data_IF_952919937420
#
_entry.id   IF_952919937420
#
_cell.length_a   1.000
_cell.length_b   1.000
_cell.length_c   1.000
_cell.angle_alpha   90.00
_cell.angle_beta   90.00
_cell.angle_gamma   90.00
#
_symmetry.space_group_name_H-M   'P 1'
#
loop_
_entity.id
_entity.type
_entity.pdbx_description
1 polymer ?
#
# COMPACT_ATOMS: atom_id res chain seq x y z
N UNK A 1 -7.88 5.94 9.36
CA UNK A 1 -7.86 6.31 7.71
C UNK A 1 -8.97 5.23 7.11
N UNK A 2 -10.04 6.05 6.63
CA UNK A 2 -10.92 5.69 6.32
C UNK A 2 -10.79 5.43 4.80
N UNK A 3 -10.44 4.17 4.48
CA UNK A 3 -10.39 4.10 2.67
C UNK A 3 -11.91 3.31 2.47
N UNK A 4 -12.48 3.39 1.08
CA UNK A 4 -13.18 2.99 0.52
C UNK A 4 -12.42 1.86 -0.13
N UNK A 5 -13.36 0.65 -0.51
CA UNK A 5 -12.88 -0.71 -0.76
C UNK A 5 -12.30 -0.67 -2.89
N UNK A 6 -12.70 0.75 -3.04
CA UNK A 6 -12.12 0.58 -4.46
C UNK A 6 -11.31 1.69 -4.73
N UNK A 7 -10.73 2.84 -3.44
CA UNK A 7 -10.23 3.84 -3.65
C UNK A 7 -8.52 3.35 -4.15
N UNK A 8 -8.11 4.54 -4.68
CA UNK A 8 -6.64 3.74 -5.62
C UNK A 8 -5.60 4.37 -4.65
N UNK A 9 -4.91 3.30 -4.58
CA UNK A 9 -3.77 3.50 -3.29
C UNK A 9 -2.35 2.85 -3.83
N UNK A 10 -1.46 3.18 -3.33
CA UNK A 10 0.12 2.92 -2.98
C UNK A 10 0.49 1.88 -2.26
N UNK A 11 0.61 0.80 -2.54
CA UNK A 11 1.44 -0.22 -1.45
C UNK A 11 2.27 -0.17 -1.47
N UNK A 12 3.57 0.07 -1.25
CA UNK A 12 5.04 -0.15 -1.15
C UNK A 12 5.30 -1.28 -0.37
N UNK A 13 5.80 -2.72 -0.74
CA UNK A 13 6.33 -3.77 0.02
C UNK A 13 8.03 -3.84 -0.16
N UNK A 14 8.61 -4.23 1.15
CA UNK A 14 9.38 -4.45 1.11
C UNK A 14 9.80 -5.74 0.79
N UNK A 15 10.33 -6.67 -0.30
CA UNK A 15 10.40 -7.63 -0.87
C UNK A 15 12.02 -7.59 -0.87
N UNK A 16 12.57 -8.73 0.36
CA UNK A 16 13.80 -8.74 0.20
C UNK A 16 14.72 -7.52 0.96
N UNK A 17 15.82 -6.97 -0.01
CA UNK A 17 16.27 -5.48 -0.07
C UNK A 17 15.79 -4.59 -1.04
N UNK A 18 15.00 -4.96 -1.64
CA UNK A 18 14.19 -4.18 -2.77
C UNK A 18 12.76 -3.56 -2.37
N UNK A 19 12.37 -2.23 -2.59
CA UNK A 19 10.98 -1.87 -2.45
C UNK A 19 10.08 -2.16 -3.71
N UNK A 20 8.95 -2.59 -4.13
CA UNK A 20 8.47 -3.03 -4.88
C UNK A 20 6.92 -2.32 -4.48
N UNK A 21 6.97 -1.12 -5.65
CA UNK A 21 5.73 -0.17 -5.53
C UNK A 21 4.52 -1.15 -6.52
N UNK A 22 3.55 -1.31 -5.73
CA UNK A 22 2.44 -1.93 -6.62
C UNK A 22 0.96 -0.75 -6.29
N UNK A 23 0.59 -0.54 -7.63
CA UNK A 23 -0.66 0.74 -7.75
C UNK A 23 -2.11 -0.61 -7.99
N UNK A 24 -2.63 -0.16 -7.30
CA UNK A 24 -4.06 -1.03 -6.90
C UNK A 24 -5.25 -0.24 -6.28
N UNK A 25 -6.77 -0.69 -5.53
CA UNK A 25 -7.69 -0.56 -5.15
C UNK A 25 -7.28 -0.96 -3.88
N UNK A 26 -7.13 -0.43 -2.70
CA UNK A 26 -7.47 -0.59 -0.97
C UNK A 26 -7.63 -2.03 -0.94
N UNK A 27 -8.70 -2.77 -1.59
CA UNK A 27 -9.51 -4.21 -1.30
C UNK A 27 -8.18 -5.07 -1.92
N UNK A 28 -7.79 -5.38 -3.15
CA UNK A 28 -6.72 -5.43 -3.59
C UNK A 28 -4.91 -5.64 -2.73
N UNK A 29 -5.23 -4.33 -2.20
CA UNK A 29 -3.60 -3.94 -1.19
C UNK A 29 -3.89 -5.41 0.07
N UNK A 30 -5.18 -4.63 0.53
CA UNK A 30 -5.42 -5.74 1.70
C UNK A 30 -5.30 -7.50 1.50
N UNK A 31 -5.65 -7.32 0.25
CA UNK A 31 -5.90 -9.23 -0.37
C UNK A 31 -4.85 -9.50 -0.06
N UNK A 32 -3.49 -9.15 -0.71
CA UNK A 32 -2.33 -9.19 -1.04
C UNK A 32 -1.49 -9.49 0.12
N UNK A 33 -1.50 -8.43 1.13
CA UNK A 33 -0.83 -8.25 2.50
C UNK A 33 -1.59 -9.23 3.61
N UNK A 34 -2.74 -9.53 3.38
CA UNK A 34 -3.20 -10.93 4.06
C UNK A 34 -2.89 -12.22 3.71
N UNK A 35 -2.73 -12.81 2.53
CA UNK A 35 -1.94 -13.33 1.62
C UNK A 35 -0.18 -13.69 2.20
N UNK A 36 0.24 -12.79 1.24
CA UNK A 36 1.56 -12.67 2.32
C UNK A 36 1.83 -12.63 3.46
N UNK A 37 1.17 -12.08 4.83
CA UNK A 37 1.52 -12.55 5.94
C UNK A 37 2.92 -11.09 5.97
N UNK A 38 2.68 -10.02 4.80
CA UNK A 38 4.07 -8.91 4.99
C UNK A 38 4.32 -8.49 6.04
N UNK A 39 5.06 -8.15 6.31
CA UNK A 39 5.09 -7.07 7.82
C UNK A 39 5.64 -5.29 7.33
N UNK A 40 6.88 -6.05 6.28
CA UNK A 40 7.24 -4.06 5.89
C UNK A 40 6.46 -4.05 4.56
N UNK A 41 5.54 -2.86 4.88
CA UNK A 41 4.78 -2.21 3.91
C UNK A 41 4.56 -0.98 4.15
N UNK A 42 4.06 -0.17 3.43
CA UNK A 42 3.43 1.23 3.53
C UNK A 42 2.08 0.81 2.00
N UNK A 43 1.19 1.84 2.93
CA UNK A 43 -0.11 1.71 2.51
C UNK A 43 -0.52 3.23 2.10
N UNK A 44 -0.42 4.20 1.34
CA UNK A 44 -1.34 5.54 1.37
C UNK A 44 -1.97 6.07 -0.01
N UNK A 45 -2.76 6.38 -0.10
CA UNK A 45 -3.83 6.96 -1.29
C UNK A 45 -3.22 7.51 -2.46
N UNK A 46 -3.38 7.50 -3.58
CA UNK A 46 -2.72 7.42 -4.85
C UNK A 46 -2.81 9.11 -4.96
N UNK A 47 -1.47 9.79 -5.08
CA UNK A 47 -1.85 11.04 -4.89
C UNK A 47 -1.32 11.80 -3.60
N UNK A 48 -1.49 10.98 -2.83
CA UNK A 48 -0.89 11.28 -1.15
C UNK A 48 1.20 10.89 -1.45
N UNK A 49 1.63 11.78 -0.65
CA UNK A 49 2.82 11.24 -0.48
C UNK A 49 3.01 10.82 1.26
N UNK A 50 3.84 9.57 0.78
CA UNK A 50 3.60 9.10 2.14
C UNK A 50 4.46 9.96 3.26
N UNK A 51 5.88 10.65 2.42
CA UNK A 51 6.67 11.55 2.99
C UNK A 51 6.08 13.09 3.19
N UNK A 52 4.39 13.23 3.16
CA UNK A 52 4.27 15.00 3.07
C UNK A 52 3.80 15.54 5.12
N UNK A 53 5.04 15.61 4.99
CA UNK A 53 5.50 16.42 6.28
C UNK A 53 3.90 17.27 6.57
N UNK A 54 3.06 17.23 7.28
CA UNK A 54 2.18 18.31 7.65
C UNK A 54 2.80 19.71 8.39
#
# INVERSE_FOLDING_TARGET
MDYKINDPVILEMLDGNDWRVIRTTYRQAIRLLRKTHHRGYLLYREGQRWDAKA
#
